data_IF_499655533752
#
_entry.id   IF_499655533752
#
_cell.length_a   1.000
_cell.length_b   1.000
_cell.length_c   1.000
_cell.angle_alpha   90.00
_cell.angle_beta   90.00
_cell.angle_gamma   90.00
#
_symmetry.space_group_name_H-M   'P 1'
#
loop_
_entity.id
_entity.type
_entity.pdbx_description
1 polymer ?
#
# COMPACT_ATOMS: atom_id res chain seq x y z
N UNK A 1 -14.66 -7.27 -5.81
CA UNK A 1 -13.47 -6.45 -5.98
C UNK A 1 -12.45 -6.50 -5.03
N UNK A 2 -11.25 -6.90 -5.83
CA UNK A 2 -10.15 -6.84 -4.56
C UNK A 2 -9.05 -6.11 -4.99
N UNK A 3 -8.26 -5.13 -3.80
CA UNK A 3 -7.52 -4.47 -4.27
C UNK A 3 -6.48 -4.47 -3.16
N UNK A 4 -4.73 -4.84 -3.97
CA UNK A 4 -3.84 -5.03 -2.96
C UNK A 4 -2.43 -4.18 -2.99
N UNK A 5 -2.61 -3.89 -2.32
CA UNK A 5 -0.76 -3.05 -2.22
C UNK A 5 0.08 -4.07 -1.50
N UNK A 6 1.41 -4.37 -2.75
CA UNK A 6 2.33 -5.27 -1.65
C UNK A 6 3.62 -4.69 -2.07
N UNK A 7 4.86 -5.61 -1.21
CA UNK A 7 5.99 -5.26 -1.87
C UNK A 7 7.12 -6.26 -2.80
N UNK A 8 7.59 -6.67 -2.48
CA UNK A 8 8.29 -7.47 -3.19
C UNK A 8 7.45 -9.15 -3.25
N UNK A 9 6.75 -9.57 -1.94
CA UNK A 9 5.46 -10.78 -2.12
C UNK A 9 4.36 -9.98 -1.97
N UNK A 10 3.38 -11.66 -3.03
CA UNK A 10 1.86 -10.86 -2.84
C UNK A 10 1.42 -11.11 -1.33
N UNK A 11 1.79 -11.72 -0.41
CA UNK A 11 1.70 -12.43 1.23
C UNK A 11 2.26 -11.97 1.83
N UNK A 12 2.38 -11.85 2.99
CA UNK A 12 1.74 -10.41 3.69
C UNK A 12 1.81 -9.03 2.70
N UNK A 13 0.50 -8.56 2.57
CA UNK A 13 -0.09 -7.27 1.98
C UNK A 13 0.55 -5.86 2.56
N UNK A 14 0.69 -4.77 2.45
CA UNK A 14 1.06 -3.41 2.81
C UNK A 14 -0.06 -3.26 3.09
N UNK A 15 -1.12 -3.55 2.05
CA UNK A 15 -2.75 -3.09 2.61
C UNK A 15 -3.58 -4.24 1.38
N UNK A 16 -4.72 -4.69 2.17
CA UNK A 16 -5.50 -5.20 1.14
C UNK A 16 -7.07 -4.75 1.42
N UNK A 17 -7.76 -4.18 0.49
CA UNK A 17 -9.07 -4.23 0.26
C UNK A 17 -9.91 -5.34 -0.86
N UNK A 18 -10.82 -5.81 -0.19
CA UNK A 18 -11.72 -6.49 -0.45
C UNK A 18 -13.02 -6.63 -0.43
N UNK A 19 -14.28 -7.14 -0.98
CA UNK A 19 -15.45 -6.97 -0.79
C UNK A 19 -15.92 -5.52 -0.18
N UNK A 20 -15.67 -4.54 0.11
CA UNK A 20 -15.82 -3.17 0.57
C UNK A 20 -15.34 -3.52 1.61
N UNK A 21 -14.24 -3.66 2.32
CA UNK A 21 -14.10 -3.33 3.16
C UNK A 21 -12.36 -3.83 3.26
N UNK A 22 -11.56 -3.35 4.72
CA UNK A 22 -10.62 -3.29 4.82
C UNK A 22 -9.56 -4.75 5.27
N UNK A 23 -8.93 -5.39 5.17
CA UNK A 23 -8.41 -6.82 5.38
C UNK A 23 -7.16 -7.03 6.31
N UNK A 24 -7.61 -6.39 7.68
CA UNK A 24 -5.87 -6.18 8.57
C UNK A 24 -5.28 -7.61 8.81
N UNK A 25 -6.03 -8.89 8.70
CA UNK A 25 -5.67 -10.01 8.64
C UNK A 25 -4.20 -10.19 7.95
N UNK A 26 -3.95 -10.22 6.84
CA UNK A 26 -3.45 -10.31 5.73
C UNK A 26 -2.34 -9.08 5.28
N UNK A 27 -2.41 -8.14 6.86
CA UNK A 27 -1.46 -7.03 6.53
C UNK A 27 -0.25 -7.75 7.26
N UNK A 28 0.79 -7.02 6.70
CA UNK A 28 2.24 -6.70 7.13
C UNK A 28 2.66 -6.16 8.38
N UNK A 29 2.86 -6.89 9.54
CA UNK A 29 2.72 -6.32 10.86
C UNK A 29 3.62 -4.46 10.92
N UNK A 30 4.63 -4.68 10.06
CA UNK A 30 5.43 -3.23 9.95
C UNK A 30 4.48 -1.81 9.35
N UNK A 31 3.17 -2.43 9.13
CA UNK A 31 2.57 -1.30 8.12
C UNK A 31 0.65 -1.34 8.79
N UNK A 32 0.66 -2.27 9.96
CA UNK A 32 -0.36 -2.53 10.91
C UNK A 32 -1.01 -1.01 11.34
N UNK A 33 -1.99 -0.65 11.15
CA UNK A 33 -2.23 1.06 11.78
C UNK A 33 -1.82 2.22 11.48
N UNK A 34 -1.00 1.88 9.91
CA UNK A 34 -0.08 3.05 9.53
C UNK A 34 -0.67 3.65 8.30
N UNK A 35 -1.56 2.50 7.35
CA UNK A 35 -2.03 2.57 6.33
C UNK A 35 -3.58 2.80 5.89
N UNK A 36 -3.94 3.80 5.36
CA UNK A 36 -5.30 3.84 4.71
C UNK A 36 -5.65 4.17 3.02
N UNK A 37 -6.26 2.96 2.85
CA UNK A 37 -7.50 3.00 1.43
C UNK A 37 -8.26 4.53 1.03
N UNK A 38 -7.75 5.63 0.66
CA UNK A 38 -8.42 6.46 -0.06
C UNK A 38 -9.32 6.47 -1.39
N UNK A 39 -10.68 6.33 -0.98
CA UNK A 39 -11.38 5.72 -2.03
C UNK A 39 -12.68 6.69 -2.33
N UNK A 40 -11.78 8.12 -2.37
CA UNK A 40 -13.07 9.19 -2.96
C UNK A 40 -13.21 9.06 -4.44
N UNK A 41 -12.53 8.56 -5.24
CA UNK A 41 -11.91 8.50 -6.39
C UNK A 41 -12.50 7.19 -6.92
N UNK A 42 -12.80 6.00 -6.17
CA UNK A 42 -12.59 4.97 -6.58
C UNK A 42 -13.77 4.03 -7.75
N UNK A 43 -14.95 5.12 -7.76
CA UNK A 43 -15.63 4.81 -8.88
C UNK A 43 -15.39 5.17 -10.28
N UNK A 44 -14.19 6.49 -10.19
CA UNK A 44 -13.47 6.65 -11.33
C UNK A 44 -12.40 5.66 -11.87
N UNK A 45 -11.90 4.57 -10.72
CA UNK A 45 -11.07 3.38 -11.13
C UNK A 45 -9.98 4.10 -10.06
N UNK A 46 -9.50 5.50 -10.10
CA UNK A 46 -8.82 6.17 -8.93
C UNK A 46 -8.75 5.53 -7.74
N UNK A 47 -7.45 4.88 -6.95
CA UNK A 47 -7.12 4.72 -5.73
C UNK A 47 -5.97 5.15 -5.02
N UNK A 48 -5.58 5.34 -4.08
CA UNK A 48 -4.44 5.82 -2.99
C UNK A 48 -4.24 5.16 -2.02
N UNK A 49 -2.69 4.95 -1.31
CA UNK A 49 -3.04 4.31 -0.41
C UNK A 49 -1.75 5.46 0.23
N UNK A 50 -2.26 5.92 1.45
CA UNK A 50 -1.84 6.60 2.64
C UNK A 50 -0.88 5.74 3.57
N UNK A 51 0.12 6.37 3.73
CA UNK A 51 1.13 5.52 4.33
C UNK A 51 1.17 6.48 5.95
N UNK A 52 0.75 6.51 7.05
CA UNK A 52 1.18 7.42 7.82
C UNK A 52 2.46 6.88 9.25
N UNK A 53 3.06 7.85 9.12
CA UNK A 53 4.08 7.89 10.39
C UNK A 53 5.31 7.34 9.55
N UNK A 54 5.64 7.33 8.20
CA UNK A 54 6.63 7.23 7.43
C UNK A 54 7.77 7.04 7.66
N UNK A 55 8.46 6.16 7.76
CA UNK A 55 9.54 5.53 8.10
C UNK A 55 10.81 5.68 6.37
N UNK A 56 12.07 5.34 6.85
CA UNK A 56 13.47 4.99 5.76
C UNK A 56 13.17 3.71 5.18
N UNK A 57 12.59 2.73 5.89
CA UNK A 57 12.13 1.25 5.46
C UNK A 57 11.26 1.25 4.76
N UNK A 58 10.20 2.23 4.28
CA UNK A 58 9.05 2.50 3.71
C UNK A 58 9.60 2.74 2.08
N UNK A 59 10.67 3.45 1.81
CA UNK A 59 11.07 3.46 0.86
C UNK A 59 11.52 2.37 -0.16
N UNK A 60 10.90 2.38 -1.21
CA UNK A 60 11.08 1.58 -2.77
C UNK A 60 9.78 1.21 -3.42
N UNK A 61 10.31 0.07 -4.34
CA UNK A 61 9.16 -0.02 -4.88
C UNK A 61 7.41 -0.69 -4.37
N UNK A 62 6.14 -0.64 -4.74
CA UNK A 62 5.36 -1.15 -3.88
C UNK A 62 4.62 -1.39 -5.15
N UNK A 63 3.67 -2.30 -5.61
CA UNK A 63 2.87 -2.86 -6.75
C UNK A 63 1.02 -2.64 -6.00
N UNK A 64 0.58 -1.95 -6.93
CA UNK A 64 -0.97 -1.62 -6.97
C UNK A 64 -1.47 -2.97 -7.58
N UNK A 65 -1.86 -4.17 -7.18
CA UNK A 65 -2.86 -5.37 -7.66
C UNK A 65 -4.60 -4.90 -7.84
N UNK A 66 -5.26 -4.96 -9.08
CA UNK A 66 -6.64 -4.72 -9.31
C UNK A 66 -7.50 -6.19 -9.58
N UNK A 67 -8.27 -6.28 -8.67
CA UNK A 67 -8.85 -7.40 -9.94
C UNK A 67 -10.70 -7.38 -9.46
N UNK A 68 -10.96 -7.05 -10.34
CA UNK A 68 -12.47 -6.45 -10.48
C UNK A 68 -13.30 -8.00 -10.55
N UNK A 69 -13.00 -9.13 -11.62
CA UNK A 69 -13.37 -10.32 -11.75
C UNK A 69 -12.80 -11.49 -12.16
N UNK A 70 -13.35 -12.70 -12.34
CA UNK A 70 -12.52 -13.84 -12.76
C UNK A 70 -11.69 -13.96 -14.22
N UNK A 71 -11.85 -12.56 -14.66
CA UNK A 71 -11.14 -12.68 -16.21
C UNK A 71 -10.49 -11.13 -16.26
N UNK A 72 -10.26 -9.82 -14.98
CA UNK A 72 -9.91 -9.10 -15.47
C UNK A 72 -9.23 -8.72 -14.47
N UNK A 73 -7.58 -8.90 -14.73
CA UNK A 73 -6.82 -8.11 -13.14
C UNK A 73 -5.40 -7.22 -14.27
N UNK A 74 -5.28 -5.86 -13.35
CA UNK A 74 -4.28 -5.37 -13.95
C UNK A 74 -3.93 -4.91 -12.41
N UNK A 75 -2.01 -4.38 -13.19
CA UNK A 75 -1.68 -4.14 -12.12
C UNK A 75 -0.40 -3.08 -12.32
N UNK A 76 0.03 -2.03 -11.13
CA UNK A 76 0.84 -1.09 -11.50
C UNK A 76 1.93 -0.71 -10.52
N UNK A 77 3.13 -0.58 -11.30
CA UNK A 77 4.59 -0.18 -10.37
C UNK A 77 4.33 1.21 -10.13
N UNK A 78 5.01 1.55 -8.23
CA UNK A 78 4.83 2.40 -8.27
C UNK A 78 6.35 2.63 -7.30
N UNK A 79 7.19 3.65 -7.11
CA UNK A 79 8.53 3.57 -6.46
C UNK A 79 7.91 5.02 -5.05
N UNK A 80 8.04 4.54 -4.09
CA UNK A 80 8.29 5.46 -2.84
C UNK A 80 9.53 5.96 -2.55
N UNK A 81 9.52 7.14 -2.70
CA UNK A 81 11.05 8.04 -1.99
C UNK A 81 10.91 8.89 -1.19
N UNK A 82 11.74 7.93 0.45
CA UNK A 82 11.74 8.38 1.39
C UNK A 82 13.04 9.45 1.71
N UNK A 83 12.51 10.75 2.00
CA UNK A 83 14.02 11.62 2.09
C UNK A 83 13.73 11.74 3.87
N UNK A 84 15.15 12.15 4.98
CA UNK A 84 15.16 12.37 5.64
C UNK A 84 16.18 12.98 6.49
N UNK A 85 15.86 14.21 6.80
CA UNK A 85 17.13 15.54 7.35
C UNK A 85 17.96 14.55 8.52
N UNK A 86 19.71 13.59 8.38
CA UNK A 86 20.07 13.39 9.24
C UNK A 86 19.96 14.52 10.51
N UNK A 87 19.66 13.72 11.44
CA UNK A 87 19.85 14.23 13.17
C UNK A 87 21.04 14.77 13.25
N UNK A 88 21.72 15.44 13.26
CA UNK A 88 23.39 15.87 13.78
C UNK A 88 23.20 14.77 15.02
N UNK A 89 23.99 13.74 15.03
CA UNK A 89 24.84 13.27 15.87
C UNK A 89 25.84 13.70 16.74
N UNK A 90 25.15 14.05 18.20
CA UNK A 90 26.34 14.25 18.52
C UNK A 90 27.58 13.95 18.70
N UNK A 91 28.45 14.87 18.28
CA UNK A 91 29.91 14.84 17.80
C UNK A 91 30.46 14.88 19.70
#
# INVERSE_FOLDING_TARGET
MELRWFRSKFSPAVHLYRDGQDQYGEQMPEYRGRTELLKDDITNGSVSLRIRNVRPSDDGQYVCFFFQSSISYEDAILELQVAGIPHPQHM
#
